data_IF_540312004360
#
_entry.id   IF_540312004360
#
_cell.length_a   1.000
_cell.length_b   1.000
_cell.length_c   1.000
_cell.angle_alpha   90.00
_cell.angle_beta   90.00
_cell.angle_gamma   90.00
#
_symmetry.space_group_name_H-M   'P 1'
#
loop_
_entity.id
_entity.type
_entity.pdbx_description
1 polymer ?
#
# COMPACT_ATOMS: atom_id res chain seq x y z
N UNK A 1 -0.08 -5.72 8.37
CA UNK A 1 1.02 -5.28 7.18
C UNK A 1 1.73 -4.79 7.15
N UNK A 2 2.79 -4.03 7.90
CA UNK A 2 3.83 -3.54 7.60
C UNK A 2 5.25 -4.21 8.17
N UNK A 3 4.69 -4.89 9.05
CA UNK A 3 5.97 -6.17 10.03
C UNK A 3 6.83 -5.02 11.09
N UNK A 4 5.33 -4.53 11.66
CA UNK A 4 6.48 -2.87 12.51
C UNK A 4 7.40 -2.51 11.98
N UNK A 5 7.15 -2.15 10.86
CA UNK A 5 7.73 -1.32 10.00
C UNK A 5 9.25 -1.56 9.59
N UNK A 6 9.20 -2.70 9.72
CA UNK A 6 10.70 -3.23 9.14
C UNK A 6 10.47 -3.06 7.60
N UNK A 7 9.79 -3.07 6.38
CA UNK A 7 9.40 -2.87 5.15
C UNK A 7 9.65 -1.80 4.98
N UNK A 8 9.12 -0.51 6.05
CA UNK A 8 9.68 1.02 5.42
C UNK A 8 11.71 1.33 5.73
N UNK A 9 11.67 0.42 6.68
CA UNK A 9 13.56 0.46 6.69
C UNK A 9 14.00 0.16 5.49
N UNK A 10 13.55 -0.95 4.92
CA UNK A 10 14.07 -1.85 3.82
C UNK A 10 14.13 -0.95 2.52
N UNK A 11 13.33 0.29 2.01
CA UNK A 11 12.90 1.01 1.04
C UNK A 11 13.06 2.25 1.42
N UNK A 12 13.76 2.46 2.69
CA UNK A 12 14.52 4.17 3.13
C UNK A 12 14.95 4.63 2.10
N UNK A 13 15.01 5.81 2.08
CA UNK A 13 15.67 6.51 0.82
C UNK A 13 15.37 5.96 -0.90
N UNK A 14 14.54 5.08 -1.17
CA UNK A 14 14.34 5.04 -2.29
C UNK A 14 12.85 5.53 -2.72
N UNK A 15 13.10 5.90 -3.84
CA UNK A 15 11.40 6.50 -4.44
C UNK A 15 10.51 5.03 -4.39
N UNK A 16 9.54 5.21 -4.93
CA UNK A 16 8.66 4.43 -4.96
C UNK A 16 8.44 4.37 -6.51
N UNK A 17 8.58 2.98 -7.05
CA UNK A 17 8.63 2.55 -8.40
C UNK A 17 7.90 3.44 -9.07
N UNK A 18 8.33 3.78 -10.64
CA UNK A 18 7.44 4.62 -11.41
C UNK A 18 6.13 3.63 -12.06
N UNK A 19 6.26 2.53 -12.11
CA UNK A 19 5.23 2.00 -11.97
C UNK A 19 3.80 1.18 -11.28
N UNK A 20 4.15 2.33 -10.19
CA UNK A 20 2.88 2.24 -8.84
C UNK A 20 2.26 3.05 -9.36
N UNK A 21 2.16 4.35 -10.31
CA UNK A 21 1.77 5.08 -10.64
C UNK A 21 0.19 4.25 -11.69
N UNK A 22 0.61 3.00 -11.96
CA UNK A 22 -0.08 2.40 -12.60
C UNK A 22 -1.17 1.45 -12.38
N UNK A 23 -0.61 1.60 -10.98
CA UNK A 23 -1.88 1.45 -10.21
C UNK A 23 -2.50 1.58 -8.71
N UNK A 24 -2.14 3.04 -9.10
CA UNK A 24 -2.90 4.56 -8.14
C UNK A 24 -1.95 4.63 -7.20
N UNK A 25 -0.93 4.05 -7.17
CA UNK A 25 -0.09 4.30 -5.54
C UNK A 25 0.69 5.37 -5.50
N UNK A 26 0.97 6.25 -5.05
CA UNK A 26 1.75 7.31 -4.84
C UNK A 26 2.91 7.01 -3.77
N UNK A 27 2.95 6.60 -3.10
CA UNK A 27 3.44 5.73 -1.71
C UNK A 27 4.25 4.59 -1.16
N UNK A 28 5.08 4.43 -0.71
CA UNK A 28 5.65 2.51 -0.44
C UNK A 28 4.37 1.87 0.62
N UNK A 29 3.57 3.41 1.50
CA UNK A 29 2.65 2.57 2.28
C UNK A 29 1.50 1.99 1.81
N UNK A 30 1.35 2.60 0.53
CA UNK A 30 -0.19 2.52 -0.29
C UNK A 30 0.20 1.00 -1.44
N UNK A 31 1.52 0.96 -1.95
CA UNK A 31 1.55 -0.29 -2.65
C UNK A 31 2.24 -1.36 -1.98
N UNK A 32 2.35 -1.22 -0.54
CA UNK A 32 2.56 -2.80 0.20
C UNK A 32 0.82 -2.90 0.41
N UNK A 33 0.20 -2.29 1.06
CA UNK A 33 -1.35 -2.46 1.29
C UNK A 33 -2.04 -3.02 0.23
N UNK A 34 -1.78 -2.49 -1.25
CA UNK A 34 -2.31 -2.61 -2.47
C UNK A 34 -1.88 -4.07 -2.73
N UNK A 35 -0.96 -4.57 -2.31
CA UNK A 35 -0.21 -6.06 -2.89
C UNK A 35 -0.79 -6.79 -1.87
N UNK A 36 -1.24 -6.28 -0.80
CA UNK A 36 -1.96 -7.01 0.24
C UNK A 36 -3.04 -7.65 0.07
N UNK A 37 -4.14 -6.11 -0.48
CA UNK A 37 -5.50 -6.07 -0.65
C UNK A 37 -5.79 -6.63 -2.18
N UNK A 38 -4.97 -6.64 -2.94
CA UNK A 38 -5.58 -7.58 -4.25
C UNK A 38 -5.40 -8.92 -4.38
N UNK A 39 -4.96 -9.21 -3.30
CA UNK A 39 -5.06 -11.00 -3.06
C UNK A 39 -6.47 -11.13 -2.95
N UNK A 40 -6.79 -12.32 -3.52
CA UNK A 40 -8.89 -12.33 -3.83
C UNK A 40 -9.33 -13.26 -2.51
N UNK A 41 -7.94 -13.68 -1.38
CA UNK A 41 -8.88 -14.23 -0.33
C UNK A 41 -8.71 -13.63 0.75
N UNK A 42 -7.86 -12.26 0.55
CA UNK A 42 -8.26 -11.07 1.76
C UNK A 42 -9.21 -10.33 1.53
N UNK A 43 -9.58 -10.37 2.93
CA UNK A 43 -10.88 -9.28 3.03
C UNK A 43 -10.58 -8.23 4.02
N UNK A 44 -9.58 -8.26 4.25
CA UNK A 44 -8.95 -6.90 4.94
C UNK A 44 -7.71 -6.82 5.55
N UNK A 45 -7.23 -5.32 5.76
CA UNK A 45 -5.55 -5.23 5.97
C UNK A 45 -6.08 -4.23 6.84
N UNK A 46 -5.51 -4.15 8.06
CA UNK A 46 -5.52 -3.34 9.52
C UNK A 46 -4.05 -2.86 9.95
N UNK A 47 -3.78 -2.13 9.33
CA UNK A 47 -2.45 -1.42 9.80
C UNK A 47 -2.59 -0.40 10.54
N UNK A 48 -1.69 -0.55 12.02
CA UNK A 48 -1.48 -0.06 13.26
C UNK A 48 -1.33 1.72 12.56
N UNK A 49 -1.66 2.58 13.08
CA UNK A 49 -1.48 4.32 12.80
C UNK A 49 -2.13 4.62 14.26
N UNK A 50 -1.39 6.11 14.41
CA UNK A 50 -2.01 6.80 15.32
C UNK A 50 -1.97 7.91 14.55
N UNK A 51 -1.15 8.15 13.71
CA UNK A 51 -0.87 9.41 12.83
C UNK A 51 -1.96 9.64 11.66
N UNK A 52 -3.04 10.94 11.72
CA UNK A 52 -3.67 11.00 10.68
C UNK A 52 -3.26 10.95 9.19
N UNK A 53 -1.77 11.42 8.82
CA UNK A 53 -1.52 11.50 7.70
C UNK A 53 -0.94 10.54 7.45
N UNK A 54 -0.54 9.04 8.50
CA UNK A 54 -0.17 7.70 7.79
C UNK A 54 -1.68 6.84 7.09
N UNK A 55 -2.98 7.24 8.28
CA UNK A 55 -3.97 7.06 8.30
C UNK A 55 -4.80 7.60 6.67
N UNK A 56 -4.50 8.55 6.31
CA UNK A 56 -4.96 8.86 5.12
C UNK A 56 -4.22 8.14 3.82
N UNK A 57 -3.12 8.03 3.86
CA UNK A 57 -2.08 7.41 3.14
C UNK A 57 -2.39 5.92 3.31
N UNK A 58 -2.41 5.28 4.33
CA UNK A 58 -3.18 3.80 4.22
C UNK A 58 -4.73 3.58 3.46
N UNK A 59 -5.47 4.81 3.24
CA UNK A 59 -6.79 4.57 3.18
C UNK A 59 -6.73 5.13 1.79
N UNK A 60 -5.69 5.69 1.25
CA UNK A 60 -5.48 5.75 -0.89
C UNK A 60 -4.78 4.29 -1.07
N UNK A 61 -4.59 3.34 -0.33
CA UNK A 61 -4.71 2.05 -1.01
C UNK A 61 -5.59 1.07 -1.32
N UNK A 62 -6.74 1.52 -0.63
CA UNK A 62 -7.87 1.08 -1.15
C UNK A 62 -8.91 1.31 -2.13
N UNK A 63 -8.46 2.56 -2.78
CA UNK A 63 -8.63 3.37 -4.00
C UNK A 63 -7.76 3.11 -5.16
N UNK A 64 -8.71 3.51 -6.93
CA UNK A 64 -7.94 2.83 -7.94
C UNK A 64 -8.15 2.02 -7.93
N UNK A 65 -7.04 2.00 -9.62
CA UNK A 65 -6.90 0.63 -10.23
C UNK A 65 -6.03 -0.58 -8.78
N UNK A 66 -7.06 -1.72 -9.67
CA UNK A 66 -6.23 -2.84 -8.69
C UNK A 66 -5.09 -4.08 -9.50
N UNK A 67 -4.01 -4.30 -9.30
CA UNK A 67 -3.03 -5.33 -9.64
C UNK A 67 -3.25 -6.38 -10.44
N UNK A 68 -4.57 -7.23 -10.06
CA UNK A 68 -5.08 -8.43 -10.80
C UNK A 68 -6.70 -8.27 -10.85
N UNK A 69 -7.17 -6.97 -11.39
CA UNK A 69 -8.69 -6.88 -12.13
C UNK A 69 -8.59 -7.40 -13.14
N UNK A 70 -9.28 -8.40 -13.62
CA UNK A 70 -8.89 -8.94 -15.22
C UNK A 70 -9.55 -7.64 -15.70
N UNK A 71 -9.47 -7.52 -17.31
CA UNK A 71 -10.58 -6.94 -18.03
C UNK A 71 -11.83 -6.98 -18.17
#
# INVERSE_FOLDING_TARGET
>A
PFQDGRLFAAVKGKPVPDWAAEVDCESWGQLFLKFIVSHPAVTAAIPATSNPRNMLDNAGAAFGRMPDTPE
#
